data_IF_005042299997
#
_entry.id   IF_005042299997
#
_cell.length_a   1.000
_cell.length_b   1.000
_cell.length_c   1.000
_cell.angle_alpha   90.00
_cell.angle_beta   90.00
_cell.angle_gamma   90.00
#
_symmetry.space_group_name_H-M   'P 1'
#
loop_
_entity.id
_entity.type
_entity.pdbx_description
1 polymer ?
#
# COMPACT_ATOMS: atom_id res chain seq x y z
N UNK A 1 -8.71 -13.30 -34.68
CA UNK A 1 -8.42 -12.11 -33.47
C UNK A 1 -7.61 -11.15 -33.68
N UNK A 2 -6.33 -11.69 -34.33
CA UNK A 2 -4.76 -11.43 -34.03
C UNK A 2 -4.56 -10.58 -35.39
N UNK A 3 -4.80 -11.08 -36.38
CA UNK A 3 -4.22 -10.56 -37.17
C UNK A 3 -4.93 -8.59 -37.72
N UNK A 4 -5.92 -8.49 -37.14
CA UNK A 4 -6.48 -7.14 -37.33
C UNK A 4 -5.44 -5.97 -36.12
N UNK A 5 -5.44 -6.58 -34.63
CA UNK A 5 -5.03 -5.66 -33.87
C UNK A 5 -3.35 -5.49 -34.40
N UNK A 6 -2.39 -6.51 -35.08
CA UNK A 6 -0.98 -6.84 -35.27
C UNK A 6 -0.98 -5.39 -36.02
N UNK A 7 -1.83 -4.72 -37.20
CA UNK A 7 -2.43 -4.37 -38.30
C UNK A 7 -2.32 -2.88 -37.50
N UNK A 8 -2.72 -2.35 -36.62
CA UNK A 8 -3.25 -1.31 -36.45
C UNK A 8 -1.91 -0.63 -35.27
N UNK A 9 -1.54 -1.75 -34.75
CA UNK A 9 -0.43 -1.33 -34.00
C UNK A 9 1.15 -1.08 -34.67
N UNK A 10 1.43 -1.47 -36.25
CA UNK A 10 2.05 -1.34 -37.33
C UNK A 10 1.82 -0.04 -37.59
N UNK A 11 1.01 0.35 -38.00
CA UNK A 11 0.09 1.94 -38.43
C UNK A 11 0.82 2.60 -37.26
N UNK A 12 0.55 2.61 -35.92
CA UNK A 12 0.80 3.25 -34.81
C UNK A 12 1.96 3.53 -34.98
N UNK A 13 3.30 2.62 -35.03
CA UNK A 13 4.69 2.49 -35.20
C UNK A 13 5.15 2.34 -36.07
N UNK A 14 4.60 2.86 -37.50
CA UNK A 14 4.88 3.23 -38.69
C UNK A 14 5.94 4.78 -38.39
N UNK A 15 7.13 4.97 -39.01
CA UNK A 15 7.81 6.05 -38.42
C UNK A 15 8.55 6.18 -36.97
N UNK A 16 8.45 5.19 -36.59
CA UNK A 16 9.22 5.18 -35.02
C UNK A 16 10.58 4.37 -35.39
N UNK A 17 11.62 5.30 -35.23
CA UNK A 17 12.74 4.72 -35.07
C UNK A 17 12.84 3.87 -34.05
N UNK A 18 13.43 2.42 -33.74
CA UNK A 18 13.28 1.39 -32.81
C UNK A 18 14.41 2.04 -31.91
N UNK A 19 15.23 2.35 -30.97
CA UNK A 19 16.36 2.68 -30.55
C UNK A 19 17.23 1.23 -30.26
N UNK A 20 18.78 1.38 -30.55
CA UNK A 20 19.11 0.03 -30.45
C UNK A 20 19.22 -0.60 -29.00
N UNK A 21 18.83 -1.57 -28.60
CA UNK A 21 18.95 -2.36 -27.76
C UNK A 21 19.96 -3.13 -27.05
N UNK A 22 20.44 -2.87 -25.96
CA UNK A 22 21.80 -4.10 -25.36
C UNK A 22 21.21 -4.74 -24.52
N UNK A 23 22.01 -6.16 -24.47
CA UNK A 23 21.89 -7.28 -23.38
C UNK A 23 22.47 -6.03 -21.93
N UNK A 24 21.38 -6.11 -21.27
CA UNK A 24 21.96 -5.59 -19.73
C UNK A 24 21.84 -6.97 -18.56
N UNK A 25 22.65 -7.06 -17.61
CA UNK A 25 22.88 -7.76 -16.71
C UNK A 25 22.79 -7.09 -15.25
N UNK A 26 21.32 -6.84 -14.95
CA UNK A 26 21.58 -6.05 -13.35
C UNK A 26 22.18 -6.86 -12.39
N UNK A 27 22.52 -6.54 -11.42
CA UNK A 27 23.44 -7.23 -10.33
C UNK A 27 22.37 -6.49 -9.24
N UNK A 28 21.74 -7.12 -8.93
CA UNK A 28 20.83 -6.67 -7.77
C UNK A 28 21.95 -7.27 -6.20
N UNK A 29 21.87 -5.95 -5.65
CA UNK A 29 22.72 -6.45 -4.28
C UNK A 29 21.68 -7.61 -3.34
N UNK A 30 22.23 -8.63 -2.73
CA UNK A 30 21.92 -9.65 -1.96
C UNK A 30 21.87 -9.71 -0.48
N UNK A 31 22.77 -8.45 0.25
CA UNK A 31 22.31 -7.76 1.23
C UNK A 31 20.62 -7.35 2.04
N UNK A 32 20.19 -8.90 2.62
CA UNK A 32 18.85 -8.76 3.05
C UNK A 32 18.86 -8.73 4.63
N UNK A 33 17.55 -8.16 5.93
CA UNK A 33 16.82 -8.52 6.95
C UNK A 33 16.73 -9.55 7.54
N UNK A 34 17.39 -10.30 7.99
CA UNK A 34 17.52 -11.97 8.10
C UNK A 34 16.34 -11.73 9.50
N UNK A 35 15.81 -10.76 9.88
CA UNK A 35 15.14 -10.61 10.89
C UNK A 35 14.48 -9.52 10.67
N UNK A 36 13.25 -9.08 10.20
CA UNK A 36 12.23 -8.21 9.66
C UNK A 36 11.65 -7.74 10.71
N UNK A 37 11.12 -8.71 11.32
CA UNK A 37 9.89 -8.56 12.39
C UNK A 37 10.92 -7.39 13.28
N UNK A 38 12.10 -8.31 13.88
CA UNK A 38 13.25 -7.75 14.73
C UNK A 38 13.32 -6.25 14.80
N UNK A 39 13.66 -6.13 13.09
CA UNK A 39 14.32 -4.74 12.70
C UNK A 39 13.44 -3.83 12.64
N UNK A 40 11.92 -3.94 12.08
CA UNK A 40 10.60 -3.17 12.22
C UNK A 40 10.32 -2.55 14.15
N UNK A 41 10.32 -3.77 14.81
CA UNK A 41 10.38 -3.55 16.27
C UNK A 41 11.58 -2.40 16.84
N UNK A 42 12.73 -2.56 16.59
CA UNK A 42 13.91 -1.90 16.52
C UNK A 42 13.74 -0.12 15.95
N UNK A 43 13.39 -0.50 15.10
CA UNK A 43 12.88 1.19 14.46
C UNK A 43 11.76 1.27 14.95
N UNK A 44 10.32 1.15 15.34
CA UNK A 44 10.14 1.76 15.84
C UNK A 44 10.17 2.08 17.08
N UNK A 45 10.33 1.32 18.30
CA UNK A 45 11.57 1.94 19.10
C UNK A 45 12.29 3.19 19.28
N UNK A 46 12.90 3.55 18.33
CA UNK A 46 14.36 4.45 18.29
C UNK A 46 13.56 5.56 17.62
N UNK A 47 12.58 5.56 17.14
CA UNK A 47 12.28 6.78 16.02
C UNK A 47 11.36 7.45 17.01
N UNK A 48 11.39 8.42 17.51
CA UNK A 48 10.78 9.44 18.47
C UNK A 48 9.46 9.87 17.86
N UNK A 49 9.55 9.90 16.56
CA UNK A 49 8.24 10.66 15.95
C UNK A 49 6.82 9.95 16.01
N UNK A 50 7.46 8.12 15.84
CA UNK A 50 6.21 7.39 16.07
C UNK A 50 5.66 7.35 17.16
N UNK A 51 6.56 7.50 18.25
CA UNK A 51 6.54 7.32 19.88
C UNK A 51 5.48 7.92 20.18
N UNK A 52 6.08 9.78 19.90
CA UNK A 52 5.29 11.05 20.21
C UNK A 52 4.04 11.22 19.75
N UNK A 53 3.98 10.71 18.72
CA UNK A 53 2.83 11.14 17.55
C UNK A 53 1.53 9.87 17.72
N UNK A 54 1.61 9.16 18.02
CA UNK A 54 0.36 8.06 18.32
C UNK A 54 0.01 8.27 20.11
N UNK A 55 -0.85 8.32 20.18
CA UNK A 55 -1.42 8.91 21.58
C UNK A 55 -2.63 7.41 22.03
N UNK A 56 -2.63 7.67 23.14
CA UNK A 56 -3.67 6.69 23.53
C UNK A 56 -5.24 7.05 22.88
N UNK A 57 -5.99 6.53 23.06
CA UNK A 57 -7.37 6.84 22.16
C UNK A 57 -7.39 6.71 20.82
N UNK A 58 -6.16 7.15 19.98
CA UNK A 58 -6.14 7.52 18.67
C UNK A 58 -6.52 6.25 17.75
N UNK A 59 -7.12 7.05 16.60
CA UNK A 59 -7.61 5.73 15.89
C UNK A 59 -6.08 6.02 14.74
N UNK A 60 -5.48 4.58 14.27
CA UNK A 60 -4.20 4.78 13.24
C UNK A 60 -4.50 4.33 12.13
N UNK A 61 -4.63 4.16 10.89
CA UNK A 61 -4.76 3.65 9.88
C UNK A 61 -3.08 3.02 9.04
N UNK A 62 -3.48 1.67 9.07
CA UNK A 62 -1.92 1.07 8.03
C UNK A 62 -2.27 1.19 6.80
N UNK A 63 -1.97 1.13 6.17
CA UNK A 63 -1.74 0.79 4.66
C UNK A 63 -1.74 -0.55 4.10
N UNK A 64 -2.44 -0.92 3.54
CA UNK A 64 -2.20 -2.64 2.94
C UNK A 64 -2.05 -2.24 1.18
N UNK A 65 -0.79 -2.89 0.62
CA UNK A 65 -0.68 -2.76 -0.66
C UNK A 65 -0.74 -3.96 -1.61
N UNK A 66 -1.24 -3.70 -2.79
CA UNK A 66 -1.13 -4.77 -3.81
C UNK A 66 0.12 -5.60 -4.48
N UNK A 67 0.97 -4.99 -4.38
CA UNK A 67 2.77 -5.09 -4.85
C UNK A 67 3.01 -6.22 -3.78
N UNK A 68 3.56 -7.23 -3.92
CA UNK A 68 4.45 -8.19 -2.99
C UNK A 68 5.25 -8.01 -2.43
N UNK A 69 4.98 -6.83 -1.47
CA UNK A 69 6.02 -7.05 -0.61
C UNK A 69 6.34 -7.74 0.43
N UNK A 70 7.62 -8.32 0.33
CA UNK A 70 8.52 -9.15 1.71
C UNK A 70 7.67 -9.03 2.55
N UNK A 71 7.54 -10.06 3.52
CA UNK A 71 6.99 -9.94 4.85
C UNK A 71 6.03 -8.86 5.21
N UNK A 72 5.09 -8.44 4.37
CA UNK A 72 4.22 -7.85 4.47
C UNK A 72 3.15 -8.03 5.72
N UNK A 73 2.87 -8.86 5.56
CA UNK A 73 1.73 -9.54 6.88
C UNK A 73 2.33 -9.13 8.05
N UNK A 74 3.72 -9.69 8.35
CA UNK A 74 4.47 -9.49 9.56
C UNK A 74 4.61 -8.40 9.90
N UNK A 75 5.15 -7.44 8.86
CA UNK A 75 5.44 -6.09 9.38
C UNK A 75 4.15 -5.14 9.28
N UNK A 76 2.80 -5.46 9.00
CA UNK A 76 1.50 -4.99 9.32
C UNK A 76 0.92 -5.17 11.22
N UNK A 77 1.22 -6.74 11.21
CA UNK A 77 1.05 -7.20 12.66
C UNK A 77 1.96 -6.50 13.72
N UNK A 78 3.05 -6.44 13.13
CA UNK A 78 4.37 -5.84 13.97
C UNK A 78 3.77 -4.20 14.16
N UNK A 79 3.68 -3.47 13.39
CA UNK A 79 2.91 -2.06 13.71
C UNK A 79 1.09 -1.80 14.54
N UNK A 80 0.76 -2.85 13.88
CA UNK A 80 -0.36 -2.89 15.16
C UNK A 80 -0.52 -3.41 16.16
N UNK A 81 0.22 -4.25 16.91
CA UNK A 81 0.98 -4.65 17.96
C UNK A 81 1.34 -3.24 18.77
N UNK A 82 2.53 -2.47 18.23
CA UNK A 82 3.08 -1.30 18.79
C UNK A 82 1.97 -0.08 18.58
N UNK A 83 0.94 -0.17 17.57
CA UNK A 83 -0.01 1.19 18.04
C UNK A 83 -0.89 0.49 19.05
N UNK A 84 -1.33 -0.71 19.16
CA UNK A 84 -2.06 -1.03 20.54
C UNK A 84 -0.93 -0.87 21.94
N UNK A 85 0.14 -1.47 22.04
CA UNK A 85 0.73 -1.15 23.11
C UNK A 85 0.74 0.31 23.34
N UNK A 86 0.44 1.41 22.69
CA UNK A 86 0.64 3.22 22.89
C UNK A 86 -0.96 3.48 23.38
N UNK A 87 -1.95 2.47 23.24
CA UNK A 87 -3.36 2.38 23.60
C UNK A 87 -3.74 3.13 22.60
N UNK A 88 -3.57 2.60 21.37
CA UNK A 88 -4.32 3.51 19.97
C UNK A 88 -5.05 2.22 19.17
N UNK A 89 -5.72 2.40 18.89
CA UNK A 89 -6.52 1.67 17.42
C UNK A 89 -6.47 1.81 16.03
N UNK A 90 -5.28 0.53 16.12
CA UNK A 90 -5.06 0.17 14.52
C UNK A 90 -6.11 -0.36 13.86
N UNK A 91 -6.13 -0.07 12.38
CA UNK A 91 -6.87 -0.79 11.35
C UNK A 91 -6.07 -0.77 10.32
N UNK A 92 -6.42 -1.23 9.27
CA UNK A 92 -5.54 -1.63 7.81
C UNK A 92 -7.05 -1.17 7.00
N UNK A 93 -6.49 -0.34 6.06
CA UNK A 93 -7.25 -0.23 4.79
C UNK A 93 -6.52 -0.82 3.59
N UNK A 94 -7.07 -1.05 2.17
CA UNK A 94 -6.25 -1.45 0.88
C UNK A 94 -5.73 0.32 0.18
N UNK A 95 -5.03 0.26 -0.41
CA UNK A 95 -4.51 1.27 -0.78
C UNK A 95 -3.48 0.99 -2.63
N UNK A 96 -4.29 0.49 -2.83
CA UNK A 96 -4.12 0.26 -4.37
C UNK A 96 -4.74 0.67 -5.70
N UNK A 97 -5.33 1.34 -5.41
CA UNK A 97 -5.97 2.10 -6.94
C UNK A 97 -6.86 1.11 -6.93
N UNK A 98 -6.83 1.07 -9.01
CA UNK A 98 -7.88 0.68 -9.01
C UNK A 98 -7.91 -1.41 -9.20
N UNK A 99 -7.01 -1.32 -8.59
CA UNK A 99 -6.54 -2.89 -8.20
C UNK A 99 -8.00 -4.06 -7.51
N UNK A 100 -7.97 -5.21 -7.54
CA UNK A 100 -8.92 -5.97 -7.20
C UNK A 100 -10.66 -5.20 -7.77
N UNK A 101 -10.65 -5.05 -9.76
CA UNK A 101 -11.82 -4.81 -10.12
C UNK A 101 -12.10 -3.01 -9.71
N UNK A 102 -11.37 -2.49 -8.70
CA UNK A 102 -11.82 -1.01 -7.89
C UNK A 102 -13.43 -1.26 -7.51
N UNK A 103 -13.03 -2.49 -6.30
CA UNK A 103 -14.36 -2.64 -5.66
C UNK A 103 -13.91 -3.14 -4.04
N UNK A 104 -14.28 -2.74 -3.05
CA UNK A 104 -14.18 -2.68 -1.95
C UNK A 104 -13.92 -4.22 -1.26
N UNK A 105 -14.32 -5.38 -1.83
CA UNK A 105 -14.29 -6.76 -2.15
C UNK A 105 -12.96 -7.14 -2.72
N UNK A 106 -13.15 -6.89 -3.45
CA UNK A 106 -11.75 -7.11 -4.47
C UNK A 106 -11.14 -7.10 -4.08
N UNK A 107 -10.51 -5.38 -3.57
CA UNK A 107 -9.12 -5.06 -2.66
C UNK A 107 -8.81 -5.63 -1.60
N UNK A 108 -10.07 -6.25 -0.63
CA UNK A 108 -10.16 -7.32 0.77
C UNK A 108 -9.67 -8.04 0.41
N UNK A 109 -9.96 -9.20 -0.99
CA UNK A 109 -9.34 -10.54 -1.20
C UNK A 109 -8.20 -10.51 -1.61
N UNK A 110 -7.77 -9.46 -2.37
CA UNK A 110 -5.74 -8.96 -2.77
C UNK A 110 -5.35 -9.01 -1.10
N UNK A 111 -5.65 -8.57 -0.62
CA UNK A 111 -4.91 -8.07 1.17
C UNK A 111 -4.79 -9.93 1.63
N UNK A 112 -5.98 -10.48 1.75
CA UNK A 112 -6.25 -11.80 2.31
C UNK A 112 -5.22 -13.09 1.33
N UNK A 113 -4.95 -12.65 0.21
CA UNK A 113 -4.44 -13.62 -0.55
C UNK A 113 -2.97 -13.40 -0.62
N UNK A 114 -2.50 -12.55 0.39
CA UNK A 114 -1.47 -12.11 0.47
C UNK A 114 -0.90 -12.14 1.95
N UNK A 115 -1.68 -12.90 2.86
CA UNK A 115 -2.16 -13.39 4.08
C UNK A 115 -2.66 -12.40 4.98
N UNK A 116 -2.50 -11.37 5.27
CA UNK A 116 -3.05 -9.77 5.53
C UNK A 116 -4.82 -10.28 6.04
N UNK A 117 -4.77 -10.71 6.82
CA UNK A 117 -6.19 -10.97 7.36
C UNK A 117 -6.06 -10.34 8.45
N UNK A 118 -7.77 -9.91 8.99
CA UNK A 118 -7.49 -9.24 10.65
C UNK A 118 -7.60 -10.50 11.79
N UNK A 119 -7.36 -11.63 11.59
CA UNK A 119 -6.81 -12.79 12.36
C UNK A 119 -5.55 -12.52 12.70
N UNK A 120 -4.55 -12.92 11.57
CA UNK A 120 -3.20 -12.65 11.61
C UNK A 120 -2.42 -11.24 11.98
N UNK A 121 -3.03 -10.47 11.64
CA UNK A 121 -2.86 -8.64 11.91
C UNK A 121 -3.36 -8.48 13.09
N UNK A 122 -4.35 -9.06 13.51
CA UNK A 122 -4.82 -8.81 15.21
C UNK A 122 -5.48 -7.28 15.37
N UNK A 123 -5.70 -6.70 13.89
CA UNK A 123 -7.26 -5.49 13.79
C UNK A 123 -7.72 -5.65 12.94
N UNK A 124 -9.13 -4.74 12.54
CA UNK A 124 -9.58 -5.00 11.44
C UNK A 124 -9.18 -4.41 9.72
N UNK A 125 -9.79 -4.81 9.30
CA UNK A 125 -9.50 -4.65 7.51
C UNK A 125 -10.50 -3.92 7.25
N UNK A 126 -10.58 -2.60 6.96
CA UNK A 126 -11.92 -2.01 6.30
C UNK A 126 -11.87 -1.46 5.10
N UNK A 127 -12.52 -2.13 4.18
CA UNK A 127 -12.16 -2.00 2.62
C UNK A 127 -13.77 -1.00 2.09
N UNK A 128 -13.60 0.08 1.69
CA UNK A 128 -14.89 0.55 1.03
C UNK A 128 -14.39 1.69 -0.42
N UNK A 129 -15.16 1.98 -1.26
CA UNK A 129 -14.82 2.86 -1.93
C UNK A 129 -15.25 4.32 -1.71
N UNK A 130 -15.77 4.70 -0.71
CA UNK A 130 -15.85 5.50 0.14
C UNK A 130 -14.98 7.03 -0.55
N UNK A 131 -14.99 7.87 -0.58
CA UNK A 131 -13.94 9.00 -0.70
C UNK A 131 -14.40 10.50 -0.29
N UNK A 132 -13.69 11.47 0.49
CA UNK A 132 -14.01 12.57 1.25
C UNK A 132 -13.11 13.67 -0.16
N UNK A 133 -14.03 14.33 -0.17
CA UNK A 133 -13.14 15.70 -1.17
C UNK A 133 -12.32 16.38 0.01
N UNK A 134 -11.04 16.66 -0.09
CA UNK A 134 -9.81 17.26 0.36
C UNK A 134 -9.30 18.58 0.21
N UNK A 135 -9.46 18.95 -1.23
CA UNK A 135 -9.37 20.18 -1.93
C UNK A 135 -9.41 20.11 -3.24
N UNK A 136 -8.95 21.09 -4.16
CA UNK A 136 -9.07 21.01 -5.43
C UNK A 136 -7.52 21.04 -6.31
N UNK A 137 -7.21 21.00 -7.42
CA UNK A 137 -5.64 21.29 -8.15
C UNK A 137 -6.13 22.56 -8.86
N UNK A 138 -5.28 23.58 -9.11
CA UNK A 138 -5.40 24.94 -10.27
C UNK A 138 -6.13 24.61 -11.05
N UNK A 139 -6.11 23.47 -11.74
CA UNK A 139 -6.51 23.12 -12.57
C UNK A 139 -7.87 22.78 -12.63
N UNK A 140 -8.76 23.05 -11.44
CA UNK A 140 -10.10 22.44 -11.58
C UNK A 140 -10.50 21.18 -10.62
N UNK A 141 -9.39 19.86 -10.95
CA UNK A 141 -9.64 18.89 -10.66
C UNK A 141 -9.75 18.74 -9.11
N UNK A 142 -10.74 18.11 -8.51
CA UNK A 142 -11.21 17.56 -7.04
C UNK A 142 -9.98 16.40 -6.57
N UNK A 143 -9.50 16.84 -5.41
CA UNK A 143 -8.39 15.89 -4.53
C UNK A 143 -9.22 14.92 -3.95
N UNK A 144 -9.49 14.08 -3.87
CA UNK A 144 -10.34 13.13 -3.03
C UNK A 144 -9.31 12.07 -2.20
N UNK A 145 -9.83 11.36 -1.10
CA UNK A 145 -8.89 10.71 -0.06
C UNK A 145 -9.86 9.76 0.11
N UNK A 146 -9.21 8.50 0.55
CA UNK A 146 -10.47 7.62 1.25
C UNK A 146 -10.87 8.08 2.50
N UNK A 147 -12.25 7.60 2.85
CA UNK A 147 -12.97 7.68 4.03
C UNK A 147 -12.29 7.53 5.44
N UNK A 148 -12.10 6.36 5.14
CA UNK A 148 -11.47 5.96 6.28
C UNK A 148 -9.74 6.60 6.92
N UNK A 149 -8.84 6.72 6.04
CA UNK A 149 -7.74 7.74 6.22
C UNK A 149 -8.13 9.12 6.18
N UNK A 150 -9.20 9.53 5.81
CA UNK A 150 -9.60 10.73 6.50
C UNK A 150 -9.80 11.27 7.34
N UNK A 151 -10.64 10.31 8.50
CA UNK A 151 -11.61 9.70 9.49
C UNK A 151 -10.27 10.04 10.80
N UNK A 152 -9.30 9.29 10.16
CA UNK A 152 -8.19 8.69 10.77
C UNK A 152 -7.54 9.87 12.09
N UNK A 153 -7.07 9.37 13.09
CA UNK A 153 -6.18 10.57 13.68
C UNK A 153 -4.60 10.81 13.22
N UNK A 154 -4.08 9.47 12.58
CA UNK A 154 -2.67 9.29 12.45
C UNK A 154 -3.20 8.38 10.69
N UNK A 155 -2.21 8.12 9.98
CA UNK A 155 -1.87 7.28 8.75
C UNK A 155 -0.63 6.69 8.88
N UNK A 156 -0.27 5.22 8.82
CA UNK A 156 1.20 5.03 8.45
C UNK A 156 1.05 4.38 7.48
N UNK A 157 2.28 5.10 6.25
CA UNK A 157 1.89 4.67 4.93
C UNK A 157 2.83 3.29 5.21
N UNK A 158 2.86 1.78 4.50
CA UNK A 158 3.35 1.30 4.23
C UNK A 158 3.25 0.58 2.63
N UNK A 159 4.84 0.55 2.46
CA UNK A 159 4.42 0.28 0.39
C UNK A 159 6.00 0.69 0.03
#
# INVERSE_FOLDING_TARGET
>A
MEIKEQSELRKVLSGVELPRMCRVRQIFRRDGIDDVVACVREKLQADTRFRERILPGMTVVLTGSSRQISHMPEILRELASFVKAKGAKPYIIPAMGSHGGATAEGQRKILESYGITEEFCGCPIYSSMETVRVGELPNGDEVRVDKFAHDADAVIIVG
#
